data_IF_474470709231
#
_entry.id   IF_474470709231
#
_cell.length_a   1.000
_cell.length_b   1.000
_cell.length_c   1.000
_cell.angle_alpha   90.00
_cell.angle_beta   90.00
_cell.angle_gamma   90.00
#
_symmetry.space_group_name_H-M   'P 1'
#
loop_
_entity.id
_entity.type
_entity.pdbx_description
1 polymer ?
#
# COMPACT_ATOMS: atom_id res chain seq x y z
N UNK A 1 -8.06 -8.49 7.10
CA UNK A 1 -7.23 -8.50 4.95
C UNK A 1 -6.61 -9.66 5.43
N UNK A 2 -6.92 -10.60 3.75
CA UNK A 2 -6.38 -11.55 3.75
C UNK A 2 -4.64 -11.70 3.06
N UNK A 3 -4.44 -10.85 2.40
CA UNK A 3 -2.90 -10.29 2.32
C UNK A 3 -2.57 -8.94 1.98
N UNK A 4 -1.57 -8.25 1.99
CA UNK A 4 -1.05 -7.24 2.11
C UNK A 4 -1.00 -6.44 0.86
N UNK A 5 -0.99 -6.75 -0.85
CA UNK A 5 -1.14 -6.76 -1.99
C UNK A 5 -2.69 -5.96 -2.42
N UNK A 6 -3.86 -5.99 -0.82
CA UNK A 6 -4.71 -5.72 -1.26
C UNK A 6 -5.44 -4.56 -0.29
N UNK A 7 -4.16 -3.90 -0.18
CA UNK A 7 -4.23 -2.45 1.70
C UNK A 7 -4.53 -1.63 0.05
N UNK A 8 -4.27 -1.36 -0.37
CA UNK A 8 -4.16 -0.26 -1.47
C UNK A 8 -3.39 -0.13 -2.82
N UNK A 9 -3.99 0.64 -3.91
CA UNK A 9 -2.79 0.45 -5.08
C UNK A 9 -1.96 1.15 -5.40
N UNK A 10 -1.89 2.74 -4.38
CA UNK A 10 -1.15 3.86 -4.64
C UNK A 10 -0.94 3.89 -3.57
N UNK A 11 -0.24 5.33 -2.78
CA UNK A 11 -0.17 5.88 -1.57
C UNK A 11 -0.76 6.21 -1.44
N UNK A 12 -1.96 7.09 -1.98
CA UNK A 12 -3.29 7.96 -1.86
C UNK A 12 -4.29 7.35 -1.78
N UNK A 13 -4.96 6.10 -2.28
CA UNK A 13 -5.46 5.46 -1.56
C UNK A 13 -5.35 4.50 -0.10
N UNK A 14 -3.66 4.13 0.03
CA UNK A 14 -3.34 3.67 1.68
C UNK A 14 -3.09 5.17 2.84
N UNK A 15 -3.10 6.37 2.03
CA UNK A 15 -3.58 7.21 2.73
C UNK A 15 -4.71 7.53 3.09
N UNK A 16 -6.06 7.50 2.67
CA UNK A 16 -6.94 7.36 2.71
C UNK A 16 -7.51 6.29 3.37
N UNK A 17 -7.10 5.51 3.17
CA UNK A 17 -7.44 3.94 4.55
C UNK A 17 -7.46 4.24 5.86
N UNK A 18 -5.69 4.55 6.10
CA UNK A 18 -5.84 4.91 7.19
C UNK A 18 -5.99 6.20 7.82
N UNK A 19 -6.23 7.48 7.01
CA UNK A 19 -7.26 8.40 7.75
C UNK A 19 -8.71 8.30 7.76
N UNK A 20 -9.49 6.99 7.02
CA UNK A 20 -11.01 6.45 7.50
C UNK A 20 -10.45 6.01 8.50
N UNK A 21 -9.80 5.30 8.87
CA UNK A 21 -9.85 3.98 9.56
C UNK A 21 -9.54 5.13 11.19
N UNK A 22 -8.31 5.72 10.98
CA UNK A 22 -8.34 7.03 11.96
C UNK A 22 -9.53 7.28 12.40
N UNK A 23 -10.05 7.85 11.39
CA UNK A 23 -11.37 8.70 11.39
C UNK A 23 -12.42 8.15 12.28
N UNK A 24 -12.27 6.76 12.53
CA UNK A 24 -13.95 6.10 12.84
C UNK A 24 -13.35 5.03 13.89
N UNK A 25 -11.50 5.50 14.84
CA UNK A 25 -10.97 4.70 15.37
C UNK A 25 -11.40 2.78 15.49
N UNK A 26 -11.45 2.78 13.94
CA UNK A 26 -11.27 1.31 13.60
C UNK A 26 -9.52 1.05 13.64
N UNK A 27 -9.60 -0.53 14.08
CA UNK A 27 -8.13 -1.47 13.86
C UNK A 27 -8.30 -2.09 12.16
N UNK A 28 -6.81 -2.05 12.25
CA UNK A 28 -6.92 -3.29 10.99
C UNK A 28 -6.38 -4.58 11.84
N UNK A 29 -6.80 -5.34 11.52
CA UNK A 29 -6.18 -7.01 11.39
C UNK A 29 -5.74 -7.51 10.22
N UNK A 30 -4.51 -8.26 10.22
CA UNK A 30 -4.04 -8.90 9.28
C UNK A 30 -4.12 -10.47 10.25
N UNK A 31 -4.50 -11.12 9.09
CA UNK A 31 -5.00 -12.78 9.22
C UNK A 31 -3.94 -13.64 8.99
N UNK A 32 -3.19 -13.12 8.27
CA UNK A 32 -2.09 -13.81 7.65
C UNK A 32 -1.08 -13.10 6.48
N UNK A 33 0.00 -13.58 6.28
CA UNK A 33 1.28 -12.95 5.29
C UNK A 33 2.78 -12.67 6.67
N UNK A 34 3.31 -11.85 6.11
CA UNK A 34 4.76 -11.88 6.80
C UNK A 34 4.78 -11.06 8.23
N UNK A 35 3.17 -10.43 8.37
CA UNK A 35 3.29 -9.25 9.29
C UNK A 35 1.96 -8.84 9.84
N UNK A 36 1.39 -10.75 10.31
CA UNK A 36 -0.07 -11.02 11.03
C UNK A 36 -0.02 -9.76 12.64
N UNK A 37 -1.10 -9.74 12.46
CA UNK A 37 -1.49 -8.76 13.78
C UNK A 37 -2.15 -7.56 13.97
N UNK A 38 -2.39 -6.68 14.51
CA UNK A 38 -3.22 -5.85 15.21
C UNK A 38 -2.31 -4.73 14.60
N UNK A 39 -3.15 -3.63 13.88
CA UNK A 39 -1.93 -2.43 13.73
C UNK A 39 -3.04 -0.91 13.92
N UNK A 40 -2.90 -0.36 14.73
CA UNK A 40 -3.29 0.87 14.94
C UNK A 40 -3.50 1.90 13.83
N UNK A 41 -4.22 2.88 13.09
CA UNK A 41 -3.95 4.00 12.54
C UNK A 41 -3.21 4.93 13.34
N UNK A 42 -2.97 5.28 14.40
CA UNK A 42 -2.80 6.38 15.05
C UNK A 42 -1.64 5.56 15.86
N UNK A 43 -0.87 6.93 16.25
CA UNK A 43 0.27 6.51 17.17
C UNK A 43 1.74 5.92 16.57
N UNK A 44 2.34 4.71 16.84
CA UNK A 44 3.77 3.79 16.37
C UNK A 44 2.77 2.93 15.03
N UNK A 45 1.67 2.92 14.92
CA UNK A 45 0.50 2.09 14.13
C UNK A 45 0.53 2.54 12.93
N UNK A 46 0.67 3.97 12.17
CA UNK A 46 0.65 5.14 11.18
C UNK A 46 1.85 4.55 10.35
N UNK A 47 3.32 4.63 11.06
CA UNK A 47 4.24 4.35 10.90
C UNK A 47 4.22 3.37 9.58
N UNK A 48 3.80 2.40 9.87
CA UNK A 48 3.44 0.63 8.73
C UNK A 48 2.65 1.57 7.55
N UNK A 49 1.41 1.80 7.52
CA UNK A 49 0.63 2.51 6.33
C UNK A 49 1.36 3.39 5.91
N UNK A 50 2.31 4.56 6.08
CA UNK A 50 3.29 5.07 5.64
C UNK A 50 4.36 4.27 4.71
N UNK A 51 4.75 3.21 5.30
CA UNK A 51 5.65 2.18 5.17
C UNK A 51 5.16 1.55 3.49
N UNK A 52 3.75 1.02 3.86
CA UNK A 52 3.12 0.45 2.54
C UNK A 52 3.11 1.46 1.44
N UNK A 53 2.61 2.49 1.94
CA UNK A 53 2.25 3.97 0.49
C UNK A 53 3.68 3.52 0.09
N UNK A 54 4.80 4.03 0.40
CA UNK A 54 6.32 4.38 -0.07
C UNK A 54 6.46 2.93 -1.40
N UNK A 55 6.05 1.31 -0.74
CA UNK A 55 6.14 0.32 -1.48
C UNK A 55 5.32 0.64 -2.71
N UNK A 56 4.17 0.39 -2.35
CA UNK A 56 3.32 0.62 -3.35
C UNK A 56 3.42 2.08 -4.68
N UNK A 57 3.93 2.91 -4.32
CA UNK A 57 4.71 3.58 -5.20
C UNK A 57 5.87 3.23 -6.16
N UNK A 58 6.58 2.87 -4.96
CA UNK A 58 7.69 2.07 -5.96
C UNK A 58 7.82 0.65 -6.95
N UNK A 59 6.33 0.03 -6.70
CA UNK A 59 6.05 -0.99 -7.56
C UNK A 59 5.61 -0.52 -8.55
N UNK A 60 4.69 0.61 -8.70
CA UNK A 60 3.58 1.32 -9.51
C UNK A 60 4.80 2.07 -10.57
N UNK A 61 5.65 2.61 -10.09
CA UNK A 61 7.09 3.65 -10.93
C UNK A 61 7.17 2.38 -11.92
N UNK A 62 7.82 1.23 -10.69
CA UNK A 62 8.68 0.22 -11.70
C UNK A 62 7.72 -0.43 -13.13
N UNK A 63 6.23 -1.02 -12.78
CA UNK A 63 5.64 -1.13 -13.79
C UNK A 63 5.17 -0.23 -14.78
N UNK A 64 5.49 1.17 -14.34
CA UNK A 64 5.34 2.25 -15.39
C UNK A 64 6.71 2.25 -16.08
N UNK A 65 7.87 2.14 -15.94
CA UNK A 65 9.08 2.11 -16.19
C UNK A 65 8.95 1.06 -17.44
N UNK A 66 8.93 -0.19 -17.17
CA UNK A 66 8.57 -1.38 -17.64
C UNK A 66 7.58 -1.03 -19.16
N UNK A 67 6.40 -0.60 -18.90
CA UNK A 67 5.49 -0.37 -19.48
C UNK A 67 6.23 0.33 -21.00
N UNK A 68 6.73 1.58 -20.46
CA UNK A 68 7.79 2.36 -21.39
C UNK A 68 8.62 1.97 -21.89
N UNK A 69 9.49 0.80 -21.60
CA UNK A 69 11.00 0.56 -21.99
C UNK A 69 9.82 -0.73 -23.04
N UNK A 70 8.94 -1.19 -23.14
CA UNK A 70 8.06 -2.03 -24.05
C UNK A 70 7.41 -1.40 -25.13
N UNK A 71 7.20 -0.01 -25.00
CA UNK A 71 6.41 0.58 -26.26
C UNK A 71 7.67 1.40 -27.03
N UNK A 72 8.58 1.54 -26.56
CA UNK A 72 9.91 1.82 -26.77
C UNK A 72 10.22 0.91 -28.06
N UNK A 73 10.50 -0.67 -27.12
CA UNK A 73 11.03 -1.59 -28.35
C UNK A 73 10.11 -1.82 -29.18
N UNK A 74 8.75 -1.99 -28.81
CA UNK A 74 7.98 -2.29 -30.01
C UNK A 74 7.73 -1.08 -31.32
N UNK A 75 8.10 0.00 -30.70
CA UNK A 75 8.35 1.41 -32.08
C UNK A 75 9.54 0.83 -32.51
N UNK A 76 10.28 -0.25 -32.38
CA UNK A 76 11.54 -0.38 -33.07
C UNK A 76 11.48 -1.48 -34.21
#
# INVERSE_FOLDING_TARGET
>A
MYEMKRLGRDAAELTALADHLTAHGLVLEMLAGPLPGIYYPTGPGKQLFAFFAAMAETERENIRESTLEGLDTAAR
#
